data_IF_310487357303
#
_entry.id   IF_310487357303
#
_cell.length_a   1.000
_cell.length_b   1.000
_cell.length_c   1.000
_cell.angle_alpha   90.00
_cell.angle_beta   90.00
_cell.angle_gamma   90.00
#
_symmetry.space_group_name_H-M   'P 1'
#
loop_
_entity.id
_entity.type
_entity.pdbx_description
1 polymer ?
#
# COMPACT_ATOMS: atom_id res chain seq x y z
N UNK A 1 4.39 39.31 40.03
CA UNK A 1 4.45 39.17 38.44
C UNK A 1 3.25 39.78 37.60
N UNK A 2 3.68 40.68 36.84
CA UNK A 2 2.29 41.37 36.29
C UNK A 2 1.34 40.78 35.73
N UNK A 3 0.01 41.19 36.08
CA UNK A 3 -1.06 40.79 35.66
C UNK A 3 -1.08 40.70 33.85
N UNK A 4 -0.35 41.16 32.72
CA UNK A 4 -0.28 41.23 31.56
C UNK A 4 0.77 40.04 31.62
N UNK A 5 1.59 40.14 31.96
CA UNK A 5 2.74 38.90 31.94
C UNK A 5 2.26 37.12 32.26
N UNK A 6 1.51 36.96 32.72
CA UNK A 6 0.07 36.20 33.42
C UNK A 6 -0.81 35.66 32.44
N UNK A 7 -1.25 36.48 31.77
CA UNK A 7 -1.96 36.62 30.89
C UNK A 7 -1.76 36.00 29.26
N UNK A 8 -0.21 36.57 29.01
CA UNK A 8 0.90 36.28 27.78
C UNK A 8 1.21 34.80 27.48
N UNK A 9 1.15 34.52 29.26
CA UNK A 9 1.76 32.99 28.98
C UNK A 9 0.80 31.84 29.02
N UNK A 10 -0.43 32.13 29.87
CA UNK A 10 -1.57 30.96 29.90
C UNK A 10 -1.90 31.60 28.15
N UNK A 11 -1.77 32.54 27.39
CA UNK A 11 -2.55 32.95 25.88
C UNK A 11 -1.37 31.92 25.06
N UNK A 12 -0.31 31.76 25.27
CA UNK A 12 1.51 31.16 24.44
C UNK A 12 1.07 29.84 25.05
N UNK A 13 0.19 29.40 26.30
CA UNK A 13 0.49 27.53 26.69
C UNK A 13 -1.13 27.08 26.09
N UNK A 14 -2.07 27.99 26.05
CA UNK A 14 -3.19 27.65 24.98
C UNK A 14 -2.35 27.59 23.44
N UNK A 15 -1.99 28.67 23.07
CA UNK A 15 -1.38 27.93 21.66
C UNK A 15 -0.27 26.82 21.26
N UNK A 16 0.35 26.38 22.94
CA UNK A 16 1.23 25.68 22.48
C UNK A 16 0.47 24.14 22.43
N UNK A 17 -0.93 24.08 23.37
CA UNK A 17 -1.07 22.73 23.61
C UNK A 17 -2.41 22.71 22.08
N UNK A 18 -2.85 23.47 22.13
CA UNK A 18 -3.56 23.06 20.63
C UNK A 18 -3.10 22.91 19.24
N UNK A 19 -1.38 23.28 18.98
CA UNK A 19 -0.63 23.65 18.25
C UNK A 19 -0.25 21.53 18.13
N UNK A 20 0.07 21.22 19.61
CA UNK A 20 0.56 19.85 19.65
C UNK A 20 -0.57 18.93 19.25
N UNK A 21 -1.47 19.13 19.89
CA UNK A 21 -3.00 18.24 19.67
C UNK A 21 -2.71 18.22 17.85
N UNK A 22 -3.20 19.51 17.11
CA UNK A 22 -3.23 19.26 15.69
C UNK A 22 -2.29 19.04 15.09
N UNK A 23 -0.80 19.02 15.43
CA UNK A 23 0.14 18.59 15.13
C UNK A 23 0.47 16.44 15.54
N UNK A 24 0.13 16.59 16.22
CA UNK A 24 -0.47 14.49 16.44
C UNK A 24 -1.56 13.56 15.92
N UNK A 25 -2.65 14.90 15.90
CA UNK A 25 -3.66 14.13 15.09
C UNK A 25 -2.92 14.17 13.46
N UNK A 26 -2.52 15.65 13.12
CA UNK A 26 -2.10 15.35 11.41
C UNK A 26 -1.19 14.38 11.44
N UNK A 27 0.06 14.00 12.41
CA UNK A 27 1.15 12.97 12.15
C UNK A 27 0.67 11.82 11.95
N UNK A 28 -0.10 11.42 12.99
CA UNK A 28 -0.96 10.09 13.02
C UNK A 28 -2.17 9.71 11.64
N UNK A 29 -2.71 10.97 11.45
CA UNK A 29 -3.35 10.91 9.66
C UNK A 29 -2.48 10.30 8.84
N UNK A 30 -1.28 10.74 8.47
CA UNK A 30 -0.58 11.06 7.51
C UNK A 30 0.03 9.55 7.72
N UNK A 31 0.45 8.91 8.51
CA UNK A 31 0.98 7.27 8.95
C UNK A 31 0.03 6.46 8.73
N UNK A 32 -1.38 6.53 9.01
CA UNK A 32 -2.47 5.87 9.28
C UNK A 32 -2.70 5.88 7.49
N UNK A 33 -2.61 7.26 6.48
CA UNK A 33 -2.72 6.60 4.83
C UNK A 33 -1.24 6.41 4.13
N UNK A 34 0.09 6.45 5.12
CA UNK A 34 1.05 5.53 4.40
C UNK A 34 1.19 4.51 4.58
N UNK A 35 0.46 3.84 5.74
CA UNK A 35 0.45 2.02 6.05
C UNK A 35 -0.64 1.83 5.54
N UNK A 36 -1.77 2.40 4.62
CA UNK A 36 -2.59 1.71 3.95
C UNK A 36 -2.75 2.39 2.24
N UNK A 37 -1.41 2.74 2.56
CA UNK A 37 -1.19 2.70 0.93
C UNK A 37 -0.17 1.62 0.68
N UNK A 38 0.44 1.17 1.82
CA UNK A 38 1.97 0.66 1.78
C UNK A 38 1.00 -1.17 1.53
N UNK A 39 -0.14 -1.34 2.13
CA UNK A 39 -0.78 -2.51 2.20
C UNK A 39 -1.89 -2.47 0.95
N UNK A 40 -2.77 -1.35 0.52
CA UNK A 40 -2.95 -1.28 -0.86
C UNK A 40 -2.31 -1.88 -2.19
N UNK A 41 -0.96 -1.58 -1.85
CA UNK A 41 0.35 -1.89 -2.99
C UNK A 41 0.72 -3.31 -2.53
N UNK A 42 0.78 -3.95 -1.75
CA UNK A 42 0.66 -5.20 -1.62
C UNK A 42 -0.71 -6.14 -2.33
N UNK A 43 -1.46 -5.94 -2.25
CA UNK A 43 -2.77 -6.28 -1.88
C UNK A 43 -3.01 -6.68 -3.36
N UNK A 44 -2.64 -5.24 -4.53
CA UNK A 44 -2.65 -5.36 -5.85
C UNK A 44 -2.37 -6.19 -6.42
N UNK A 45 -0.71 -6.08 -5.02
CA UNK A 45 0.34 -6.75 -6.31
C UNK A 45 0.32 -8.18 -5.83
N UNK A 46 -0.66 -8.57 -5.07
CA UNK A 46 -0.87 -10.30 -4.60
C UNK A 46 -1.91 -10.81 -5.85
N UNK A 47 -3.24 -9.48 -6.03
CA UNK A 47 -4.03 -10.19 -6.32
C UNK A 47 -3.60 -9.74 -7.90
N UNK A 48 -2.78 -9.15 -8.56
CA UNK A 48 -2.32 -9.05 -10.27
C UNK A 48 -0.92 -10.17 -10.20
N UNK A 49 -0.41 -11.13 -9.70
CA UNK A 49 0.29 -12.59 -9.45
C UNK A 49 -0.80 -13.15 -10.22
N UNK A 50 -2.10 -13.84 -8.93
CA UNK A 50 -2.79 -14.33 -8.69
C UNK A 50 -3.46 -14.59 -10.33
N UNK A 51 -3.73 -13.39 -11.17
CA UNK A 51 -4.81 -13.10 -11.90
C UNK A 51 -3.87 -13.40 -13.40
N UNK A 52 -2.53 -13.04 -13.59
CA UNK A 52 -1.72 -13.10 -14.15
C UNK A 52 -1.39 -14.32 -14.66
N UNK A 53 -0.91 -15.81 -13.37
CA UNK A 53 -0.86 -16.98 -13.47
C UNK A 53 -2.40 -17.62 -14.08
N UNK A 54 -3.65 -16.89 -13.50
CA UNK A 54 -4.77 -17.72 -14.31
C UNK A 54 -4.69 -17.82 -16.00
N UNK A 55 -4.80 -16.16 -15.93
CA UNK A 55 -4.41 -15.85 -17.65
C UNK A 55 -3.38 -16.38 -18.45
N UNK A 56 -1.92 -16.65 -17.95
CA UNK A 56 -1.32 -17.96 -18.49
C UNK A 56 -2.00 -19.15 -18.64
N UNK A 57 -2.31 -19.82 -17.70
CA UNK A 57 -3.29 -20.98 -17.82
C UNK A 57 -4.53 -20.70 -18.64
N UNK A 58 -5.23 -20.00 -18.60
CA UNK A 58 -6.41 -19.85 -19.85
C UNK A 58 -5.45 -19.78 -21.50
N UNK A 59 -4.06 -18.68 -21.14
CA UNK A 59 -3.41 -18.54 -22.20
C UNK A 59 -2.46 -20.27 -22.99
N UNK A 60 -2.34 -21.34 -21.83
CA UNK A 60 -1.91 -22.44 -22.40
C UNK A 60 -3.79 -23.12 -22.78
N UNK A 61 -4.35 -23.11 -22.29
CA UNK A 61 -4.98 -23.90 -22.53
C UNK A 61 -6.00 -23.59 -24.09
N UNK A 62 -5.80 -22.53 -24.57
CA UNK A 62 -6.07 -21.71 -25.73
C UNK A 62 -5.13 -22.44 -26.58
N UNK A 63 -3.85 -22.12 -26.59
CA UNK A 63 -3.27 -23.21 -27.37
C UNK A 63 -2.82 -24.82 -27.77
N UNK A 64 -3.30 -25.43 -26.49
CA UNK A 64 -3.27 -26.72 -26.73
C UNK A 64 -4.80 -27.18 -26.80
N UNK A 65 -6.20 -26.14 -26.86
CA UNK A 65 -7.37 -26.92 -27.65
C UNK A 65 -6.82 -26.52 -29.01
N UNK A 66 -6.48 -25.43 -29.61
CA UNK A 66 -6.63 -24.91 -30.83
C UNK A 66 -5.23 -26.28 -31.55
N UNK A 67 -4.56 -26.97 -31.00
CA UNK A 67 -3.52 -27.63 -31.76
C UNK A 67 -4.04 -28.59 -31.74
N UNK A 68 -5.13 -29.34 -30.90
CA UNK A 68 -5.36 -30.71 -30.83
C UNK A 68 -6.70 -30.50 -31.19
N UNK A 69 -7.21 -29.52 -32.02
CA UNK A 69 -8.34 -29.19 -32.73
C UNK A 69 -8.30 -29.33 -33.90
N UNK A 70 -6.58 -29.54 -34.57
CA UNK A 70 -6.48 -29.58 -35.75
C UNK A 70 -6.77 -31.02 -36.90
N UNK A 71 -7.87 -31.14 -37.63
CA UNK A 71 -7.58 -32.16 -38.54
C UNK A 71 -6.40 -32.67 -38.93
N UNK A 72 -5.49 -32.28 -39.79
CA UNK A 72 -4.29 -32.58 -39.78
C UNK A 72 -3.60 -32.74 -38.68
N UNK A 73 -3.49 -32.36 -37.44
CA UNK A 73 -2.43 -32.90 -36.72
C UNK A 73 -3.18 -34.21 -36.19
N UNK A 74 -4.84 -34.62 -35.88
CA UNK A 74 -5.66 -35.63 -35.49
C UNK A 74 -4.73 -36.98 -36.48
N UNK A 75 -5.30 -36.36 -37.81
CA UNK A 75 -4.77 -37.15 -38.86
C UNK A 75 -3.52 -38.07 -38.92
N UNK A 76 -2.05 -37.21 -38.78
CA UNK A 76 -1.03 -36.96 -38.64
C UNK A 76 -0.76 -38.10 -36.99
N UNK A 77 -1.62 -37.82 -35.80
CA UNK A 77 -1.48 -38.83 -34.48
C UNK A 77 -1.78 -40.03 -34.74
N UNK A 78 -3.12 -39.56 -35.45
CA UNK A 78 -3.66 -41.21 -35.55
C UNK A 78 -2.58 -42.50 -35.95
N UNK A 79 -2.40 -41.85 -37.37
CA UNK A 79 -0.97 -42.46 -38.15
C UNK A 79 0.18 -42.30 -37.61
N UNK A 80 0.50 -42.54 -36.32
CA UNK A 80 1.84 -41.82 -35.51
C UNK A 80 2.88 -41.51 -36.32
N UNK A 81 2.63 -40.42 -37.32
CA UNK A 81 3.66 -39.73 -38.41
C UNK A 81 4.02 -38.54 -37.41
N UNK A 82 5.09 -38.63 -36.62
CA UNK A 82 6.10 -37.74 -36.17
C UNK A 82 6.77 -36.43 -36.85
N UNK A 83 7.07 -37.33 -38.20
CA UNK A 83 7.35 -35.95 -39.08
C UNK A 83 6.86 -35.01 -39.31
N UNK A 84 5.93 -35.15 -40.15
CA UNK A 84 4.50 -35.29 -40.39
C UNK A 84 4.27 -33.73 -39.42
N UNK A 85 3.37 -34.43 -38.05
CA UNK A 85 3.56 -33.23 -37.26
C UNK A 85 4.54 -32.24 -36.80
N UNK A 86 5.46 -32.86 -36.63
CA UNK A 86 7.42 -31.86 -36.33
C UNK A 86 7.06 -30.53 -37.86
N UNK A 87 6.78 -30.92 -38.79
CA UNK A 87 7.17 -29.90 -39.80
C UNK A 87 5.83 -29.36 -40.17
N UNK A 88 4.83 -29.94 -39.34
CA UNK A 88 3.45 -29.02 -39.31
C UNK A 88 3.62 -27.90 -38.35
N UNK A 89 3.93 -28.09 -36.88
CA UNK A 89 3.96 -27.42 -35.88
C UNK A 89 4.94 -26.50 -35.50
N UNK A 90 6.92 -26.93 -36.06
CA UNK A 90 7.68 -26.59 -35.13
C UNK A 90 8.19 -25.06 -35.62
N UNK A 91 7.55 -24.83 -37.08
CA UNK A 91 7.78 -23.26 -37.52
C UNK A 91 6.67 -22.23 -35.81
N UNK A 92 5.95 -22.54 -36.14
CA UNK A 92 5.04 -21.79 -35.21
C UNK A 92 5.75 -21.71 -33.77
N UNK A 93 5.27 -23.04 -32.95
CA UNK A 93 6.34 -23.66 -32.26
C UNK A 93 7.43 -22.64 -31.68
N UNK A 94 8.26 -22.25 -32.75
CA UNK A 94 9.57 -21.44 -32.50
C UNK A 94 9.68 -20.04 -32.20
N UNK A 95 8.49 -19.48 -32.86
CA UNK A 95 8.07 -17.90 -32.61
C UNK A 95 7.09 -18.35 -31.45
N UNK A 96 6.22 -18.76 -30.71
CA UNK A 96 5.48 -19.17 -29.34
C UNK A 96 6.66 -19.48 -28.08
N UNK A 97 7.85 -19.92 -28.53
CA UNK A 97 9.23 -19.93 -27.31
C UNK A 97 9.87 -18.85 -27.28
N UNK A 98 9.96 -18.03 -28.59
CA UNK A 98 10.93 -17.11 -28.31
C UNK A 98 10.55 -15.81 -28.41
N UNK A 99 8.73 -15.41 -28.49
CA UNK A 99 8.46 -14.88 -27.62
C UNK A 99 7.39 -14.26 -27.29
N UNK A 100 6.76 -16.04 -26.70
CA UNK A 100 5.55 -16.00 -25.65
C UNK A 100 6.20 -17.17 -24.62
N UNK A 101 7.20 -17.49 -24.58
CA UNK A 101 7.33 -18.26 -23.09
C UNK A 101 6.97 -19.67 -23.39
N UNK A 102 6.38 -20.17 -24.54
CA UNK A 102 5.94 -21.49 -24.40
C UNK A 102 7.05 -22.57 -24.28
N UNK A 103 7.37 -23.19 -23.73
CA UNK A 103 8.84 -24.12 -22.98
C UNK A 103 8.49 -25.31 -23.79
N UNK A 104 7.28 -25.87 -23.84
CA UNK A 104 6.71 -27.15 -23.60
C UNK A 104 5.48 -27.03 -24.86
N UNK A 105 5.72 -28.29 -25.83
CA UNK A 105 4.76 -28.44 -26.31
C UNK A 105 5.17 -29.94 -26.99
N UNK A 106 4.26 -30.92 -26.30
CA UNK A 106 3.60 -32.30 -26.43
C UNK A 106 2.97 -33.12 -26.29
N UNK A 107 2.90 -34.60 -27.71
CA UNK A 107 2.31 -35.09 -27.90
C UNK A 107 2.69 -36.34 -27.41
N UNK A 108 1.70 -37.50 -26.61
CA UNK A 108 1.51 -38.14 -25.85
C UNK A 108 0.50 -39.02 -26.17
N UNK A 109 0.88 -40.53 -26.06
CA UNK A 109 0.02 -41.61 -26.14
C UNK A 109 -0.37 -42.25 -24.70
N UNK A 110 -1.87 -42.58 -24.84
CA UNK A 110 -2.03 -43.36 -23.49
C UNK A 110 -1.45 -44.44 -22.97
N UNK A 111 -1.14 -45.18 -22.14
CA UNK A 111 -1.60 -43.97 -20.17
C UNK A 111 -1.35 -42.51 -20.59
N UNK A 112 0.13 -42.39 -20.57
CA UNK A 112 1.47 -41.23 -20.82
C UNK A 112 2.72 -41.80 -21.11
N UNK A 113 2.94 -42.07 -22.44
CA UNK A 113 4.14 -42.23 -23.00
C UNK A 113 4.60 -41.11 -24.16
N UNK A 114 5.77 -40.19 -23.54
CA UNK A 114 5.69 -39.65 -24.60
C UNK A 114 5.94 -40.23 -26.48
N UNK A 115 5.38 -39.09 -27.16
CA UNK A 115 5.11 -39.73 -28.81
C UNK A 115 6.08 -38.47 -29.16
N UNK A 116 5.71 -37.61 -28.92
CA UNK A 116 6.83 -36.50 -29.47
C UNK A 116 6.70 -34.96 -28.78
N UNK A 117 7.88 -34.93 -28.32
CA UNK A 117 8.41 -33.27 -28.20
C UNK A 117 8.71 -32.45 -28.97
N UNK A 118 8.01 -31.50 -29.28
CA UNK A 118 8.07 -30.62 -30.52
C UNK A 118 9.87 -29.71 -30.35
N UNK A 119 10.12 -30.02 -29.33
CA UNK A 119 11.72 -28.86 -29.10
C UNK A 119 12.52 -29.77 -28.66
N UNK A 120 12.48 -31.45 -29.22
CA UNK A 120 13.72 -32.41 -28.74
C UNK A 120 13.29 -33.97 -29.88
N UNK A 121 12.77 -32.76 -31.39
CA UNK A 121 12.86 -34.42 -32.20
C UNK A 121 13.25 -35.60 -32.03
N UNK A 122 14.63 -35.58 -32.00
CA UNK A 122 15.54 -36.88 -31.82
C UNK A 122 15.37 -37.35 -30.95
N UNK A 123 15.15 -36.95 -29.32
CA UNK A 123 15.33 -37.91 -28.21
C UNK A 123 14.13 -37.87 -27.21
N UNK A 124 13.28 -37.13 -27.89
CA UNK A 124 12.18 -36.81 -27.24
C UNK A 124 10.91 -37.46 -26.91
N UNK A 125 11.00 -38.90 -27.16
CA UNK A 125 10.23 -39.81 -27.32
C UNK A 125 10.70 -41.26 -26.40
N UNK A 126 9.64 -41.87 -26.64
CA UNK A 126 9.43 -43.02 -25.88
C UNK A 126 9.48 -43.30 -23.97
N UNK A 127 9.22 -42.10 -23.42
CA UNK A 127 9.48 -41.98 -22.20
C UNK A 127 8.50 -42.21 -21.38
N UNK A 128 8.21 -43.42 -20.05
CA UNK A 128 7.13 -43.07 -19.21
C UNK A 128 6.54 -41.87 -18.69
N UNK A 129 5.49 -41.15 -18.64
CA UNK A 129 5.37 -40.02 -17.40
C UNK A 129 4.88 -40.49 -16.66
N UNK A 130 4.16 -42.00 -16.92
CA UNK A 130 2.94 -41.81 -15.35
C UNK A 130 3.23 -41.66 -13.89
N UNK A 131 4.75 -42.09 -13.43
CA UNK A 131 5.48 -41.75 -12.78
C UNK A 131 4.93 -40.54 -11.50
N UNK A 132 4.82 -39.21 -12.78
CA UNK A 132 4.97 -37.89 -12.58
C UNK A 132 4.42 -36.64 -12.81
N UNK A 133 3.84 -37.26 -14.45
CA UNK A 133 2.82 -36.46 -14.82
C UNK A 133 1.18 -36.74 -15.04
N UNK A 134 0.52 -36.07 -14.06
CA UNK A 134 -0.50 -36.86 -13.73
C UNK A 134 -1.80 -36.26 -14.01
N UNK A 135 -1.48 -35.08 -14.44
CA UNK A 135 -2.57 -34.52 -15.63
C UNK A 135 -2.83 -35.31 -16.88
N UNK A 136 -1.47 -35.61 -16.94
CA UNK A 136 -1.68 -36.35 -18.32
C UNK A 136 -2.05 -37.73 -18.35
N UNK A 137 -2.10 -38.59 -17.37
CA UNK A 137 -2.68 -39.53 -16.70
C UNK A 137 -4.16 -39.14 -17.13
N UNK A 138 -4.92 -38.36 -16.34
CA UNK A 138 -6.06 -37.89 -16.31
C UNK A 138 -6.52 -37.61 -17.60
N UNK A 139 -6.33 -37.15 -18.48
CA UNK A 139 -6.81 -36.62 -19.50
C UNK A 139 -6.70 -37.71 -20.16
N UNK A 140 -5.91 -38.45 -20.26
CA UNK A 140 -5.99 -39.43 -21.28
C UNK A 140 -7.08 -40.52 -20.95
N UNK A 141 -6.88 -40.86 -19.24
CA UNK A 141 -7.93 -41.69 -18.93
C UNK A 141 -9.61 -41.28 -19.09
N UNK A 142 -9.95 -39.72 -19.14
CA UNK A 142 -11.54 -38.86 -18.69
C UNK A 142 -11.48 -38.58 -19.89
N UNK A 143 -10.94 -38.32 -21.32
CA UNK A 143 -10.43 -37.79 -22.63
C UNK A 143 -11.39 -36.12 -22.36
N UNK A 144 -11.01 -35.53 -21.30
CA UNK A 144 -11.14 -34.44 -20.63
C UNK A 144 -9.73 -33.63 -20.70
N UNK A 145 -9.91 -32.07 -20.74
CA UNK A 145 -8.69 -31.43 -20.45
C UNK A 145 -8.46 -31.01 -19.22
N UNK A 146 -7.12 -30.94 -18.82
CA UNK A 146 -6.44 -30.70 -17.38
C UNK A 146 -5.47 -29.65 -17.91
N UNK A 147 -5.48 -28.45 -16.72
CA UNK A 147 -5.05 -27.43 -16.89
C UNK A 147 -4.04 -26.83 -15.29
N UNK A 148 -2.85 -26.54 -15.22
CA UNK A 148 -2.97 -26.54 -13.76
C UNK A 148 -0.87 -26.17 -13.62
N UNK A 149 -0.73 -26.10 -12.70
CA UNK A 149 0.93 -26.25 -12.81
C UNK A 149 1.17 -27.67 -12.20
N UNK A 150 2.54 -27.83 -13.06
CA UNK A 150 3.00 -29.17 -12.81
C UNK A 150 4.82 -29.54 -12.94
N UNK A 151 5.13 -30.29 -12.32
CA UNK A 151 6.59 -30.45 -12.45
C UNK A 151 6.84 -31.41 -13.88
N UNK A 152 7.57 -30.98 -14.86
CA UNK A 152 8.08 -31.96 -15.50
C UNK A 152 9.81 -32.13 -15.76
N UNK A 153 10.14 -32.72 -16.53
CA UNK A 153 11.74 -32.93 -16.70
C UNK A 153 11.83 -31.37 -16.90
N UNK A 154 11.54 -30.53 -17.59
CA UNK A 154 12.41 -28.88 -17.78
C UNK A 154 11.96 -28.36 -16.58
N UNK A 155 11.57 -28.76 -15.15
CA UNK A 155 11.38 -28.47 -14.32
C UNK A 155 9.65 -28.06 -14.64
N UNK A 156 9.59 -26.66 -13.13
CA UNK A 156 7.81 -25.74 -13.67
C UNK A 156 7.70 -25.57 -14.42
N UNK A 157 6.45 -25.65 -14.82
CA UNK A 157 5.49 -24.91 -16.15
C UNK A 157 4.15 -24.41 -15.56
N UNK A 158 3.71 -23.99 -16.22
CA UNK A 158 1.89 -23.10 -16.37
C UNK A 158 1.57 -24.08 -17.42
N UNK A 159 0.51 -25.08 -17.40
CA UNK A 159 0.41 -26.11 -18.15
C UNK A 159 -1.30 -26.13 -18.73
N UNK A 160 -1.35 -26.52 -19.86
CA UNK A 160 -2.48 -27.21 -20.78
C UNK A 160 -2.45 -28.26 -20.89
N UNK A 161 -3.04 -29.29 -20.70
CA UNK A 161 -3.67 -30.85 -21.35
C UNK A 161 -4.73 -30.96 -22.30
N UNK A 162 -4.63 -31.31 -23.34
CA UNK A 162 -6.11 -31.48 -24.04
C UNK A 162 -6.01 -32.65 -24.67
N UNK A 163 -6.69 -33.34 -24.53
CA UNK A 163 -7.10 -34.75 -25.57
C UNK A 163 -7.19 -34.55 -26.86
N UNK A 164 -6.53 -35.63 -27.74
CA UNK A 164 -6.61 -35.22 -29.15
C UNK A 164 -7.43 -36.84 -29.56
N UNK A 165 -8.72 -36.35 -29.84
CA UNK A 165 -9.88 -37.24 -30.54
C UNK A 165 -10.88 -36.95 -31.84
N UNK A 166 -10.88 -38.00 -32.30
CA UNK A 166 -11.25 -38.22 -33.56
C UNK A 166 -12.84 -38.88 -33.52
N UNK A 167 -13.25 -39.09 -34.50
CA UNK A 167 -14.58 -40.05 -34.89
C UNK A 167 -14.47 -41.58 -34.29
N UNK A 168 -12.99 -41.86 -34.63
CA UNK A 168 -12.48 -43.47 -34.05
C UNK A 168 -12.41 -43.22 -32.16
N UNK A 169 -12.18 -42.10 -31.80
CA UNK A 169 -12.06 -41.90 -30.37
C UNK A 169 -10.53 -41.60 -29.80
N UNK A 170 -10.24 -41.64 -28.81
CA UNK A 170 -9.07 -41.35 -28.25
C UNK A 170 -7.84 -42.08 -28.80
N UNK A 171 -7.03 -40.59 -29.22
CA UNK A 171 -5.45 -41.21 -30.16
C UNK A 171 -4.81 -40.76 -28.95
N UNK A 172 -4.52 -39.71 -28.19
CA UNK A 172 -4.07 -39.43 -27.05
C UNK A 172 -4.08 -37.95 -26.54
N UNK A 173 -2.81 -37.44 -26.10
CA UNK A 173 -3.59 -35.97 -25.87
C UNK A 173 -1.54 -35.26 -25.85
N UNK A 174 -2.04 -33.53 -26.20
CA UNK A 174 -1.53 -32.82 -26.63
C UNK A 174 -1.21 -31.81 -25.75
N UNK A 175 0.02 -31.14 -25.36
CA UNK A 175 0.13 -30.58 -23.97
C UNK A 175 1.33 -29.23 -24.47
N UNK A 176 0.89 -27.96 -23.76
CA UNK A 176 1.72 -26.88 -23.91
C UNK A 176 1.97 -26.43 -22.43
N UNK A 177 3.26 -25.73 -22.24
CA UNK A 177 3.50 -25.22 -20.86
C UNK A 177 4.24 -24.14 -21.66
N UNK A 178 3.95 -23.31 -20.28
CA UNK A 178 4.18 -21.80 -20.09
C UNK A 178 5.57 -21.53 -19.14
N UNK A 179 6.51 -20.70 -19.56
CA UNK A 179 7.15 -20.15 -18.07
C UNK A 179 6.63 -19.47 -17.32
N UNK A 180 7.09 -18.77 -16.09
CA UNK A 180 6.76 -17.96 -15.36
C UNK A 180 7.02 -16.56 -15.89
N UNK A 181 8.26 -16.46 -16.40
CA UNK A 181 8.71 -15.35 -16.78
C UNK A 181 7.58 -14.04 -17.19
N UNK A 182 6.42 -14.44 -17.88
CA UNK A 182 5.46 -13.26 -17.95
C UNK A 182 4.65 -12.89 -16.87
N UNK A 183 4.46 -13.87 -15.94
CA UNK A 183 4.14 -13.32 -14.72
C UNK A 183 4.67 -11.86 -13.51
N UNK A 184 6.00 -13.30 -13.87
CA UNK A 184 7.57 -12.09 -12.90
C UNK A 184 7.49 -10.99 -13.82
N UNK A 185 8.01 -10.47 -15.02
CA UNK A 185 8.07 -9.48 -15.73
C UNK A 185 6.74 -8.45 -15.83
N UNK A 186 5.56 -8.89 -15.28
CA UNK A 186 4.15 -7.95 -15.75
C UNK A 186 4.28 -7.33 -14.55
N UNK A 187 4.50 -8.23 -13.17
CA UNK A 187 4.12 -7.74 -12.06
C UNK A 187 5.02 -7.12 -11.64
N UNK A 188 6.97 -7.19 -12.09
CA UNK A 188 7.75 -5.71 -12.18
C UNK A 188 8.16 -4.63 -12.58
N UNK A 189 7.15 -4.83 -13.85
CA UNK A 189 6.86 -3.81 -14.81
C UNK A 189 5.30 -2.93 -14.30
N UNK A 190 4.07 -3.53 -13.47
CA UNK A 190 3.43 -3.07 -13.24
C UNK A 190 2.96 -2.18 -12.05
N UNK A 191 4.30 -2.79 -11.28
CA UNK A 191 3.80 -2.94 -9.63
C UNK A 191 5.66 -2.58 -9.14
N UNK A 192 6.40 -2.26 -9.49
CA UNK A 192 7.94 -2.46 -9.53
C UNK A 192 8.18 -3.55 -8.59
N UNK A 193 7.45 -4.49 -8.16
CA UNK A 193 8.34 -5.72 -7.77
C UNK A 193 9.65 -6.54 -8.19
N UNK A 194 10.48 -6.87 -7.26
CA UNK A 194 11.11 -7.56 -7.69
C UNK A 194 10.25 -9.31 -7.53
N UNK A 195 10.32 -10.14 -7.83
CA UNK A 195 9.44 -11.01 -8.02
C UNK A 195 10.50 -12.98 -8.28
N UNK A 196 10.06 -13.78 -7.97
CA UNK A 196 10.78 -15.05 -7.95
C UNK A 196 9.87 -16.44 -7.30
N UNK A 197 9.87 -17.44 -8.30
CA UNK A 197 9.11 -18.60 -8.14
C UNK A 197 9.90 -19.93 -7.29
N UNK A 198 10.06 -19.92 -6.41
CA UNK A 198 10.44 -21.40 -5.79
C UNK A 198 9.56 -22.09 -5.63
N UNK A 199 10.52 -23.13 -5.52
CA UNK A 199 9.83 -24.61 -5.66
C UNK A 199 10.32 -25.56 -4.38
N UNK A 200 9.60 -26.08 -4.02
CA UNK A 200 10.16 -27.33 -3.20
C UNK A 200 11.76 -28.09 -3.87
N UNK A 201 12.70 -28.21 -3.35
CA UNK A 201 13.67 -28.92 -3.64
C UNK A 201 13.78 -30.28 -3.83
N UNK A 202 13.41 -30.85 -2.92
CA UNK A 202 12.92 -32.36 -3.32
C UNK A 202 12.34 -33.00 -4.29
N UNK A 203 11.29 -31.75 -4.68
CA UNK A 203 10.29 -32.39 -5.80
C UNK A 203 10.61 -32.28 -6.84
N UNK A 204 11.47 -30.58 -7.11
CA UNK A 204 12.13 -30.59 -8.34
C UNK A 204 13.42 -31.46 -8.67
N UNK A 205 14.02 -31.76 -7.73
CA UNK A 205 15.52 -32.62 -7.94
C UNK A 205 14.69 -34.15 -8.31
N UNK A 206 13.64 -34.40 -7.86
CA UNK A 206 12.78 -35.76 -8.06
C UNK A 206 12.48 -36.33 -9.70
N UNK A 207 11.97 -35.21 -9.94
CA UNK A 207 11.38 -35.12 -11.54
C UNK A 207 11.90 -34.21 -12.51
N UNK A 208 13.05 -33.26 -12.25
CA UNK A 208 13.03 -32.22 -13.01
C UNK A 208 15.10 -32.55 -13.60
N UNK A 209 14.73 -34.08 -14.44
CA UNK A 209 15.89 -34.29 -14.44
C UNK A 209 16.72 -33.72 -15.67
N UNK A 210 16.48 -33.11 -16.62
CA UNK A 210 15.97 -32.50 -17.80
C UNK A 210 16.97 -30.69 -17.55
N UNK A 211 17.31 -30.32 -16.39
CA UNK A 211 17.63 -29.00 -15.70
C UNK A 211 18.67 -29.71 -15.26
N UNK A 212 19.73 -28.63 -14.71
CA UNK A 212 20.40 -28.44 -13.73
C UNK A 212 19.81 -28.23 -12.97
N UNK A 213 20.87 -29.12 -11.52
CA UNK A 213 20.06 -28.64 -9.93
C UNK A 213 21.02 -27.00 -10.18
N UNK A 214 20.10 -25.96 -9.33
CA UNK A 214 20.68 -24.64 -9.36
C UNK A 214 22.16 -24.53 -8.08
N UNK A 215 22.73 -23.59 -8.01
CA UNK A 215 23.37 -23.26 -7.32
C UNK A 215 23.01 -23.30 -5.72
N UNK A 216 23.77 -24.32 -4.79
CA UNK A 216 23.19 -24.26 -3.64
C UNK A 216 22.93 -22.64 -2.77
N UNK A 217 23.56 -21.30 -3.62
CA UNK A 217 23.37 -20.28 -3.03
C UNK A 217 21.65 -19.98 -3.17
N UNK A 218 21.01 -20.58 -4.38
CA UNK A 218 19.48 -20.21 -5.09
C UNK A 218 18.83 -21.56 -4.12
N UNK A 219 18.98 -21.87 -3.03
CA UNK A 219 17.78 -23.06 -2.16
C UNK A 219 17.98 -22.65 -0.85
N UNK A 220 17.33 -21.88 -0.59
CA UNK A 220 16.81 -21.52 0.60
C UNK A 220 15.56 -21.96 1.63
N UNK A 221 15.68 -22.68 2.70
CA UNK A 221 14.49 -22.92 3.64
C UNK A 221 13.85 -24.52 2.62
N UNK A 222 14.90 -25.21 2.25
CA UNK A 222 14.67 -26.50 1.16
C UNK A 222 13.43 -26.03 -0.26
N UNK A 223 13.30 -24.65 -0.47
CA UNK A 223 13.55 -24.40 -1.92
C UNK A 223 13.97 -23.57 -2.69
N UNK A 224 14.42 -24.10 -3.55
CA UNK A 224 15.20 -24.01 -5.05
C UNK A 224 14.41 -22.45 -5.98
N UNK A 225 14.94 -21.73 -6.28
CA UNK A 225 14.87 -20.51 -7.13
C UNK A 225 14.61 -20.97 -8.26
N UNK A 226 13.52 -21.29 -9.46
CA UNK A 226 13.07 -21.44 -10.90
C UNK A 226 13.30 -20.36 -11.36
N UNK A 227 12.55 -19.10 -11.61
CA UNK A 227 12.29 -17.82 -11.91
C UNK A 227 12.63 -17.15 -11.19
N UNK A 228 13.40 -15.69 -11.76
CA UNK A 228 13.85 -14.99 -10.66
C UNK A 228 14.06 -13.68 -11.33
N UNK A 229 13.31 -12.80 -11.11
CA UNK A 229 13.54 -11.23 -11.56
C UNK A 229 14.99 -10.36 -11.40
N UNK A 230 14.96 -10.05 -9.55
CA UNK A 230 16.18 -10.07 -9.23
C UNK A 230 16.76 -10.81 -8.45
N UNK A 231 17.68 -11.39 -8.05
CA UNK A 231 17.93 -12.29 -7.01
C UNK A 231 18.55 -11.66 -5.77
N UNK A 232 19.02 -10.20 -5.92
CA UNK A 232 19.71 -9.72 -5.09
C UNK A 232 19.19 -9.08 -4.18
N UNK A 233 18.14 -8.04 -4.96
CA UNK A 233 16.74 -8.03 -3.96
C UNK A 233 15.91 -9.37 -3.47
N UNK A 234 16.08 -10.15 -3.53
CA UNK A 234 14.81 -11.07 -3.03
C UNK A 234 15.70 -11.93 -1.79
N UNK A 235 17.08 -12.36 -2.12
CA UNK A 235 17.69 -13.27 -1.14
C UNK A 235 18.06 -12.72 -0.12
N UNK A 236 17.95 -11.40 0.44
CA UNK A 236 18.19 -11.32 2.02
C UNK A 236 16.47 -11.28 2.74
N UNK A 237 15.87 -10.91 2.01
CA UNK A 237 14.33 -11.39 2.58
C UNK A 237 14.06 -12.79 2.43
N UNK A 238 14.30 -14.12 1.78
CA UNK A 238 14.18 -15.08 1.96
C UNK A 238 14.49 -16.00 3.14
N UNK A 239 13.73 -17.00 3.61
CA UNK A 239 13.94 -17.96 5.10
C UNK A 239 12.99 -18.75 4.58
N UNK A 240 13.23 -19.88 5.65
CA UNK A 240 12.96 -21.41 6.22
C UNK A 240 11.40 -20.38 6.85
N UNK A 241 11.14 -18.96 7.63
CA UNK A 241 10.29 -18.93 7.80
C UNK A 241 8.93 -18.45 7.27
N UNK A 242 9.43 -17.85 6.36
CA UNK A 242 9.10 -17.12 5.44
C UNK A 242 8.43 -17.78 4.43
N UNK A 243 8.91 -18.76 3.37
CA UNK A 243 8.42 -20.28 3.21
C UNK A 243 7.21 -20.89 3.99
N UNK A 244 7.79 -20.98 5.07
CA UNK A 244 6.27 -21.59 5.74
C UNK A 244 5.01 -21.05 6.22
N UNK A 245 4.91 -19.37 5.83
CA UNK A 245 4.12 -18.92 5.74
C UNK A 245 3.06 -18.72 4.39
N UNK A 246 3.75 -19.03 3.18
CA UNK A 246 3.19 -19.21 1.93
C UNK A 246 2.39 -20.86 2.03
N UNK A 247 1.26 -20.52 2.73
CA UNK A 247 -0.12 -21.43 3.53
C UNK A 247 -1.00 -20.90 2.31
N UNK A 248 -1.13 -20.05 2.55
CA UNK A 248 -2.31 -18.90 1.65
C UNK A 248 -1.85 -17.60 1.65
N UNK A 249 -2.63 -16.88 0.42
CA UNK A 249 -1.73 -15.15 0.17
C UNK A 249 -2.04 -15.05 1.31
N UNK A 250 -0.53 -14.27 1.63
CA UNK A 250 -0.18 -13.16 2.29
C UNK A 250 0.92 -12.13 2.10
N UNK A 251 0.56 -11.04 2.45
CA UNK A 251 1.16 -10.12 2.61
C UNK A 251 1.54 -9.26 3.96
N UNK A 252 2.90 -8.75 4.27
CA UNK A 252 3.77 -8.37 4.93
C UNK A 252 4.72 -7.26 4.98
N UNK A 253 4.22 -6.48 5.37
CA UNK A 253 5.87 -5.27 6.26
C UNK A 253 6.80 -5.71 6.89
N UNK A 254 7.82 -6.01 6.45
CA UNK A 254 9.31 -6.47 6.82
C UNK A 254 10.42 -5.29 6.82
N UNK A 255 10.85 -5.05 8.20
CA UNK A 255 11.88 -4.08 8.39
C UNK A 255 13.45 -5.06 8.72
N UNK A 256 14.01 -4.99 7.53
CA UNK A 256 15.39 -5.38 7.27
C UNK A 256 16.93 -4.44 7.20
N UNK A 257 17.76 -4.70 8.08
CA UNK A 257 18.50 -3.83 8.21
C UNK A 257 18.09 -2.32 8.19
N UNK A 258 17.17 -1.93 8.97
CA UNK A 258 16.59 -0.56 8.87
C UNK A 258 15.71 -0.45 7.90
N UNK A 259 15.92 -0.66 6.79
CA UNK A 259 14.52 -0.34 6.18
C UNK A 259 13.26 -1.46 5.67
N UNK A 260 12.31 -0.92 5.32
CA UNK A 260 11.21 -1.39 4.88
C UNK A 260 11.22 -2.24 4.16
N UNK A 261 10.50 -3.09 3.62
CA UNK A 261 10.15 -3.67 2.38
C UNK A 261 8.82 -4.36 2.69
N UNK A 262 8.18 -4.30 1.36
CA UNK A 262 7.17 -5.09 1.08
C UNK A 262 6.83 -6.52 0.55
N UNK A 263 6.60 -7.41 1.34
CA UNK A 263 6.34 -9.02 1.04
C UNK A 263 5.02 -9.21 0.52
N UNK A 264 5.03 -10.08 -0.56
CA UNK A 264 3.80 -10.72 -1.22
C UNK A 264 4.06 -12.11 -1.46
N UNK A 265 3.67 -13.58 -1.05
CA UNK A 265 3.47 -14.25 -0.43
C UNK A 265 2.24 -14.69 -1.32
N UNK A 266 2.68 -15.63 -2.83
CA UNK A 266 1.27 -16.09 -2.96
C UNK A 266 1.90 -17.87 -3.13
N UNK A 267 1.07 -19.33 -2.84
CA UNK A 267 1.32 -20.15 -3.00
C UNK A 267 1.31 -20.77 -4.37
N UNK A 268 1.82 -21.35 -4.63
CA UNK A 268 2.36 -22.49 -5.83
C UNK A 268 1.68 -23.97 -5.57
N UNK A 269 0.63 -23.65 -6.54
CA UNK A 269 -0.42 -25.19 -6.09
C UNK A 269 -0.08 -26.30 -7.57
N UNK A 270 -0.27 -27.25 -7.72
CA UNK A 270 -0.12 -28.36 -8.40
C UNK A 270 -1.45 -28.15 -8.77
N UNK A 271 -1.78 -29.56 -10.08
CA UNK A 271 -3.13 -28.89 -10.60
C UNK A 271 -4.15 -29.79 -9.17
N UNK A 272 -3.91 -30.69 -8.73
CA UNK A 272 -4.58 -31.26 -7.08
C UNK A 272 -5.01 -30.00 -6.25
N UNK A 273 -4.32 -29.21 -6.16
CA UNK A 273 -4.15 -28.05 -5.35
C UNK A 273 -3.14 -28.03 -3.87
N UNK A 274 -2.35 -29.26 -4.36
CA UNK A 274 -1.39 -29.59 -3.23
C UNK A 274 0.07 -28.10 -3.63
N UNK A 275 0.09 -27.86 -2.51
CA UNK A 275 0.96 -26.82 -2.20
C UNK A 275 2.49 -27.19 -2.77
N UNK A 276 3.11 -27.03 -4.12
CA UNK A 276 4.47 -27.38 -4.45
C UNK A 276 5.72 -26.44 -4.10
N UNK A 277 5.07 -24.75 -3.79
CA UNK A 277 6.37 -24.15 -3.79
C UNK A 277 5.39 -21.97 -3.45
N UNK A 278 6.10 -21.43 -3.83
CA UNK A 278 5.47 -19.87 -3.20
C UNK A 278 6.12 -19.29 -5.03
N UNK A 279 5.17 -18.08 -5.39
CA UNK A 279 5.71 -16.77 -5.34
C UNK A 279 6.11 -15.96 -4.69
N UNK A 280 7.05 -15.58 -4.39
CA UNK A 280 7.73 -14.78 -3.73
C UNK A 280 7.64 -13.01 -4.39
N UNK A 281 6.95 -11.89 -3.89
CA UNK A 281 7.44 -10.55 -4.46
C UNK A 281 8.05 -9.86 -2.97
N UNK A 282 8.92 -8.86 -3.53
CA UNK A 282 9.34 -7.59 -2.65
C UNK A 282 9.47 -6.41 -3.00
N UNK A 283 9.21 -5.46 -2.51
CA UNK A 283 9.67 -4.34 -3.10
C UNK A 283 10.07 -3.29 -1.76
N UNK A 284 11.33 -2.34 -1.88
CA UNK A 284 12.17 -2.01 -0.77
C UNK A 284 10.55 -0.39 -0.88
N UNK A 285 10.57 -0.12 0.21
CA UNK A 285 9.63 0.98 1.07
C UNK A 285 9.96 2.09 1.55
N UNK A 286 11.37 2.16 1.37
CA UNK A 286 12.17 3.46 2.11
C UNK A 286 11.70 4.90 1.44
N UNK A 287 10.90 5.07 0.49
CA UNK A 287 10.43 5.97 -0.43
C UNK A 287 9.22 6.56 0.81
N UNK A 288 8.44 5.06 1.30
CA UNK A 288 7.60 5.73 2.33
C UNK A 288 8.45 6.39 3.48
N UNK A 289 8.75 5.35 4.09
CA UNK A 289 9.77 5.93 5.03
C UNK A 289 10.21 7.39 5.14
N UNK A 290 11.01 7.72 4.10
CA UNK A 290 11.23 9.08 3.70
C UNK A 290 10.10 10.12 3.42
N UNK A 291 8.90 9.66 3.17
CA UNK A 291 7.88 10.45 2.98
C UNK A 291 7.33 10.60 4.56
N UNK A 292 7.29 9.58 5.39
CA UNK A 292 6.73 9.56 6.72
C UNK A 292 7.94 10.68 7.65
N UNK A 293 8.76 10.74 6.94
CA UNK A 293 10.17 11.61 7.88
C UNK A 293 9.92 13.04 7.42
N UNK A 294 9.45 13.13 6.13
CA UNK A 294 8.81 14.23 5.56
C UNK A 294 8.06 14.72 5.90
N UNK A 295 6.97 14.34 6.40
CA UNK A 295 5.56 14.27 6.80
C UNK A 295 5.47 15.27 8.60
N UNK A 296 6.61 14.28 8.92
CA UNK A 296 6.74 14.70 10.36
C UNK A 296 7.34 15.96 10.58
N UNK A 297 8.67 16.33 9.59
CA UNK A 297 9.43 17.69 9.69
C UNK A 297 8.56 18.81 9.34
N UNK A 298 7.58 18.56 8.05
CA UNK A 298 6.32 19.11 7.75
C UNK A 298 5.37 19.85 8.99
N UNK A 299 4.88 18.93 9.73
CA UNK A 299 3.84 18.74 10.75
C UNK A 299 4.39 19.86 11.64
N UNK A 300 5.59 19.53 12.28
CA UNK A 300 6.61 20.37 12.83
C UNK A 300 6.65 21.68 12.96
N UNK A 301 7.06 21.96 11.71
CA UNK A 301 6.76 23.57 10.86
C UNK A 301 5.65 24.19 11.10
N UNK A 302 4.70 22.95 10.77
CA UNK A 302 3.76 24.04 10.49
C UNK A 302 2.83 24.21 12.01
N UNK A 303 3.30 23.28 12.96
CA UNK A 303 3.01 23.55 14.54
C UNK A 303 3.42 24.76 15.18
N UNK A 304 5.10 25.28 14.45
CA UNK A 304 6.06 26.22 14.65
C UNK A 304 4.77 27.35 14.44
N UNK A 305 4.81 27.59 12.83
CA UNK A 305 3.67 28.40 12.55
C UNK A 305 2.44 28.79 12.81
N UNK A 306 2.06 28.06 13.12
CA UNK A 306 0.49 27.74 14.29
C UNK A 306 1.03 29.06 15.49
N UNK A 307 1.89 28.25 15.77
CA UNK A 307 2.24 28.82 17.86
C UNK A 307 2.27 30.68 17.38
N UNK A 308 3.30 30.91 16.36
CA UNK A 308 3.61 32.34 16.11
C UNK A 308 2.03 32.81 16.19
N UNK A 309 1.57 32.83 14.86
CA UNK A 309 0.15 32.79 14.28
C UNK A 309 -1.12 32.73 15.16
N UNK A 310 -0.89 32.10 16.26
CA UNK A 310 -2.21 31.62 17.37
C UNK A 310 -1.93 33.14 18.23
N UNK A 311 -0.17 33.04 18.87
CA UNK A 311 0.22 33.44 19.85
C UNK A 311 0.28 34.88 19.36
N UNK A 312 0.35 35.99 18.58
CA UNK A 312 0.07 36.96 17.89
C UNK A 312 -1.02 37.06 17.54
N UNK A 313 -1.89 36.71 16.73
CA UNK A 313 -3.03 37.16 17.00
C UNK A 313 -4.12 37.00 18.25
N UNK A 314 -3.76 36.47 18.91
CA UNK A 314 -4.21 36.04 20.67
C UNK A 314 -3.83 37.58 21.22
N UNK A 315 -2.52 38.08 21.39
CA UNK A 315 -2.06 39.20 21.45
C UNK A 315 -2.69 40.31 20.99
N UNK A 316 -3.05 40.42 20.09
CA UNK A 316 -3.25 41.59 19.57
C UNK A 316 -4.98 41.53 19.72
N UNK A 317 -5.31 41.10 19.73
CA UNK A 317 -6.82 40.68 20.01
C UNK A 317 -7.19 40.77 21.79
N UNK A 318 -6.39 40.18 22.55
CA UNK A 318 -5.88 40.37 24.04
C UNK A 318 -6.08 42.21 24.34
N UNK A 319 -4.69 42.66 23.88
CA UNK A 319 -4.53 43.69 23.64
C UNK A 319 -5.41 45.02 23.19
N UNK A 320 -5.97 44.56 22.21
CA UNK A 320 -7.00 45.53 21.83
C UNK A 320 -8.36 45.48 22.45
N UNK A 321 -9.25 44.38 22.81
CA UNK A 321 -10.31 44.30 23.83
C UNK A 321 -10.24 44.20 25.04
N UNK A 322 -9.17 43.56 25.71
CA UNK A 322 -9.14 44.21 26.84
C UNK A 322 -8.43 45.01 27.52
N UNK A 323 -7.10 44.50 27.02
CA UNK A 323 -5.73 45.50 28.00
C UNK A 323 -5.83 46.54 27.83
N UNK A 324 -6.14 47.50 26.43
CA UNK A 324 -6.15 48.85 26.69
C UNK A 324 -7.25 49.63 27.13
N UNK A 325 -8.74 49.26 27.14
CA UNK A 325 -9.70 49.24 28.24
C UNK A 325 -9.23 49.23 29.26
N UNK A 326 -9.07 48.12 30.15
CA UNK A 326 -8.45 48.31 31.06
C UNK A 326 -8.08 48.93 31.62
N UNK A 327 -6.75 49.08 31.25
CA UNK A 327 -5.66 50.91 30.81
C UNK A 327 -6.20 51.66 31.70
N UNK A 328 -7.27 52.41 30.15
CA UNK A 328 -8.03 53.13 30.28
C UNK A 328 -8.78 53.59 31.90
N UNK A 329 -9.83 53.10 31.96
CA UNK A 329 -10.35 52.49 32.88
C UNK A 329 -9.64 52.94 34.38
N UNK A 330 -8.54 52.03 34.59
CA UNK A 330 -7.45 52.34 35.90
C UNK A 330 -7.02 53.18 35.56
N UNK A 331 -6.33 54.35 34.70
CA UNK A 331 -6.10 55.31 34.76
C UNK A 331 -6.84 56.31 35.19
N UNK A 332 -8.47 56.27 34.72
CA UNK A 332 -9.26 57.33 35.05
C UNK A 332 -9.53 57.12 35.95
N UNK A 333 -9.69 56.15 36.90
CA UNK A 333 -10.31 55.72 38.42
C UNK A 333 -8.70 56.45 39.54
N UNK A 334 -7.46 56.11 38.96
CA UNK A 334 -6.41 56.94 39.46
C UNK A 334 -6.27 57.91 39.33
N UNK A 335 -6.67 59.50 38.26
CA UNK A 335 -6.64 60.48 38.51
C UNK A 335 -7.47 60.87 39.38
N UNK A 336 -9.09 60.24 39.56
CA UNK A 336 -9.40 60.82 39.87
C UNK A 336 -9.17 60.85 41.84
N UNK A 337 -9.04 59.71 41.94
CA UNK A 337 -8.26 59.35 43.49
C UNK A 337 -7.80 60.51 43.76
N UNK A 338 -6.60 60.90 43.01
CA UNK A 338 -5.94 61.91 43.02
C UNK A 338 -6.03 63.22 42.95
N UNK A 339 -7.68 63.37 42.55
CA UNK A 339 -8.54 64.73 42.40
C UNK A 339 -8.37 65.74 40.95
N UNK A 340 -7.80 64.87 40.39
CA UNK A 340 -7.66 65.36 38.96
C UNK A 340 -8.82 64.92 37.93
N UNK A 341 -9.23 65.98 37.01
CA UNK A 341 -10.12 65.39 36.03
C UNK A 341 -10.19 64.34 35.45
N UNK A 342 -10.65 63.16 35.06
CA UNK A 342 -10.77 62.07 34.87
C UNK A 342 -10.77 62.42 32.73
N UNK A 343 -9.85 61.59 32.19
CA UNK A 343 -9.64 61.26 30.66
C UNK A 343 -11.09 60.91 30.88
N UNK A 344 -11.60 60.88 29.23
CA UNK A 344 -12.40 61.07 28.68
C UNK A 344 -12.67 59.14 28.00
N UNK A 345 -14.20 58.56 28.47
CA UNK A 345 -14.45 57.49 28.99
C UNK A 345 -15.59 57.06 27.61
N UNK A 346 -16.13 58.18 26.88
CA UNK A 346 -17.34 57.58 26.10
C UNK A 346 -16.91 56.58 25.33
N UNK A 347 -16.17 56.89 24.49
CA UNK A 347 -16.14 55.19 23.55
C UNK A 347 -16.03 54.17 24.28
N UNK A 348 -15.42 54.30 25.65
CA UNK A 348 -15.67 52.65 26.84
C UNK A 348 -17.14 52.75 27.22
N UNK A 349 -17.94 53.60 27.33
CA UNK A 349 -18.95 53.70 28.08
C UNK A 349 -20.07 53.34 27.05
N UNK A 350 -20.05 53.65 25.69
CA UNK A 350 -20.68 53.04 24.24
C UNK A 350 -20.32 51.39 24.30
N UNK A 351 -19.33 50.41 24.98
CA UNK A 351 -19.56 49.11 25.10
C UNK A 351 -20.95 48.13 25.67
N UNK A 352 -21.34 47.11 25.12
CA UNK A 352 -22.39 46.68 26.10
C UNK A 352 -21.71 45.34 26.88
N UNK A 353 -20.59 45.57 27.09
CA UNK A 353 -20.13 44.28 27.91
C UNK A 353 -19.67 44.62 29.61
N UNK A 354 -19.45 44.33 30.03
CA UNK A 354 -18.84 44.54 31.35
C UNK A 354 -17.67 45.63 31.41
N UNK A 355 -16.98 45.76 30.62
CA UNK A 355 -16.21 47.28 30.51
C UNK A 355 -16.38 48.14 30.54
N UNK A 356 -17.40 47.99 29.74
CA UNK A 356 -18.76 49.56 29.18
C UNK A 356 -19.34 49.58 30.43
N UNK A 357 -19.99 48.72 31.34
CA UNK A 357 -20.57 48.55 32.54
C UNK A 357 -19.55 49.62 33.45
N UNK A 358 -18.24 49.20 33.69
CA UNK A 358 -17.42 49.76 34.62
C UNK A 358 -17.20 51.21 33.79
N UNK A 359 -17.40 51.33 33.21
CA UNK A 359 -16.79 53.25 32.40
C UNK A 359 -18.16 53.73 32.87
N UNK A 360 -19.65 53.53 32.52
CA UNK A 360 -20.44 54.53 33.04
C UNK A 360 -20.44 54.27 34.47
N UNK A 361 -19.96 52.99 35.22
CA UNK A 361 -20.06 53.34 36.54
C UNK A 361 -19.25 54.87 36.91
N UNK A 362 -18.35 54.02 36.52
CA UNK A 362 -17.30 55.60 37.05
C UNK A 362 -18.23 56.87 36.23
N UNK A 363 -17.97 57.40 35.10
CA UNK A 363 -18.82 58.21 34.79
C UNK A 363 -19.56 58.91 35.96
N UNK A 364 -20.79 58.27 36.15
CA UNK A 364 -21.45 58.28 37.41
C UNK A 364 -21.12 58.63 38.69
N UNK A 365 -19.87 58.41 38.61
CA UNK A 365 -18.92 58.96 40.18
C UNK A 365 -18.61 60.07 40.00
N UNK A 366 -17.96 60.33 38.78
CA UNK A 366 -17.39 62.06 38.41
C UNK A 366 -18.51 62.96 38.50
N UNK A 367 -19.70 62.49 38.01
CA UNK A 367 -20.88 63.29 38.20
C UNK A 367 -21.43 64.03 39.49
N UNK A 368 -21.40 62.65 40.52
CA UNK A 368 -22.20 63.05 41.79
C UNK A 368 -20.95 63.36 42.41
N UNK A 369 -19.98 63.18 42.22
CA UNK A 369 -18.58 63.99 43.04
C UNK A 369 -18.58 65.70 42.94
N UNK A 370 -19.00 66.00 41.66
CA UNK A 370 -19.06 67.48 40.77
C UNK A 370 -20.28 68.14 41.85
N UNK A 371 -21.51 67.52 41.87
CA UNK A 371 -22.37 67.68 42.09
C UNK A 371 -22.49 68.40 43.90
N UNK A 372 -21.75 67.66 44.45
CA UNK A 372 -21.62 68.01 46.21
C UNK A 372 -20.50 69.19 45.99
N UNK A 373 -19.76 69.81 45.12
CA UNK A 373 -19.20 71.04 45.40
C UNK A 373 -20.41 72.38 44.86
N UNK A 374 -21.59 72.19 45.21
CA UNK A 374 -22.67 73.49 44.36
C UNK A 374 -23.53 73.75 45.66
N UNK A 375 -23.28 73.20 46.58
CA UNK A 375 -24.41 73.32 47.58
C UNK A 375 -23.80 73.65 49.06
N UNK A 376 -23.05 75.40 48.84
CA UNK A 376 -22.81 76.12 49.99
C UNK A 376 -23.25 77.92 49.75
N UNK A 377 -24.56 77.60 49.30
CA UNK A 377 -24.65 79.19 48.80
C UNK A 377 -26.07 79.45 48.44
N UNK A 378 -27.48 79.17 48.94
CA UNK A 378 -28.49 79.79 49.52
C UNK A 378 -29.04 79.23 50.78
N UNK A 379 -28.74 79.63 52.25
CA UNK A 379 -29.19 80.44 52.75
C UNK A 379 -28.56 81.75 54.12
N UNK A 380 -28.97 82.62 53.47
CA UNK A 380 -28.80 83.89 54.42
C UNK A 380 -29.87 84.84 53.96
N UNK A 381 -30.89 85.07 53.08
CA UNK A 381 -31.78 86.07 53.04
C UNK A 381 -33.38 85.95 53.16
N UNK A 382 -33.62 85.44 54.90
CA UNK A 382 -34.87 85.77 55.25
C UNK A 382 -34.81 86.11 57.27
N UNK A 383 -34.82 87.45 57.40
CA UNK A 383 -34.87 87.85 58.33
C UNK A 383 -34.09 89.16 59.02
N UNK A 384 -34.87 90.41 58.30
CA UNK A 384 -35.42 91.61 58.92
C UNK A 384 -36.11 92.45 58.01
N UNK A 385 -37.32 92.51 58.04
CA UNK A 385 -38.39 93.11 57.81
C UNK A 385 -39.55 93.31 58.88
N UNK A 386 -39.45 94.00 60.25
CA UNK A 386 -40.59 93.68 60.58
C UNK A 386 -40.32 95.19 62.21
N UNK A 387 -41.13 96.21 61.88
CA UNK A 387 -41.32 97.44 62.56
C UNK A 387 -40.29 98.36 62.60
N UNK A 388 -40.15 99.88 61.98
CA UNK A 388 -40.40 100.61 62.34
C UNK A 388 -40.77 101.68 61.11
#
# INVERSE_FOLDING_TARGET
MNIKWKSQLLLFMVAITTSIVSAYSGFQANNAMIESAKKRELNVTSTLIQSNIAEQINKASARASLVSSLPSIKQAFRAKNREEIANRLLPAMIVQRDQFGVREGQFVLPPAVSFLRIYALKDGHGEDLSGFRQMLLVANRTGEPQRGMEIGRRGLSIRAVYPVKDDEGLIGSFEIGLSFSSVLSQTKTNTGFDVGVFIDDKLMTEVAKLQPRPDSERIIGGYQAVEVTEWAALKPLLSPAVFAKARDVSTELLTVNGNDYGLVLVPVLDYKGERIGAVVAVRDFSEFQNQQRWALTGTVAMAGLQIVLLTGALLIVVNAMLLKPFAAIASASNELADGNPAPDLEDLANRRDEIGGMARSLQTLVASKGNGKGNTNTKDAVKESKNA
#
